data_IF_679028069474
#
_entry.id   IF_679028069474
#
_cell.length_a   1.000
_cell.length_b   1.000
_cell.length_c   1.000
_cell.angle_alpha   90.00
_cell.angle_beta   90.00
_cell.angle_gamma   90.00
#
_symmetry.space_group_name_H-M   'P 1'
#
loop_
_entity.id
_entity.type
_entity.pdbx_description
1 polymer ?
#
# COMPACT_ATOMS: atom_id res chain seq x y z
N UNK A 1 -4.60 -23.12 -11.47
CA UNK A 1 -4.19 -22.02 -10.47
C UNK A 1 -2.47 -21.41 -10.68
N UNK A 2 -2.45 -20.48 -11.38
CA UNK A 2 -0.71 -20.29 -11.50
C UNK A 2 -0.32 -20.33 -9.74
N UNK A 3 0.52 -21.06 -9.49
CA UNK A 3 1.42 -21.05 -8.56
C UNK A 3 1.71 -19.40 -8.18
N UNK A 4 1.74 -18.83 -6.68
CA UNK A 4 1.62 -17.27 -6.45
C UNK A 4 2.37 -17.59 -5.92
N UNK A 5 3.31 -18.68 -5.28
CA UNK A 5 4.36 -18.69 -3.89
C UNK A 5 5.65 -17.78 -4.68
N UNK A 6 6.14 -17.60 -5.79
CA UNK A 6 7.52 -16.98 -6.52
C UNK A 6 7.00 -15.72 -6.26
N UNK A 7 6.29 -15.02 -6.68
CA UNK A 7 5.41 -13.34 -6.48
C UNK A 7 4.98 -13.32 -5.25
N UNK A 8 4.44 -14.04 -4.38
CA UNK A 8 4.75 -13.57 -3.08
C UNK A 8 5.68 -13.57 -2.37
N UNK A 9 6.72 -14.18 -2.64
CA UNK A 9 7.84 -13.82 -2.14
C UNK A 9 8.73 -12.50 -2.25
N UNK A 10 8.50 -12.41 -3.74
CA UNK A 10 8.57 -11.20 -4.14
C UNK A 10 7.95 -9.60 -3.71
N UNK A 11 6.65 -9.91 -3.62
CA UNK A 11 5.80 -8.68 -2.51
C UNK A 11 6.36 -9.04 -1.50
N UNK A 12 6.44 -9.67 -0.51
CA UNK A 12 7.25 -9.56 0.71
C UNK A 12 8.23 -8.84 0.80
N UNK A 13 9.01 -8.54 -0.45
CA UNK A 13 10.39 -8.01 -0.29
C UNK A 13 9.99 -6.46 -0.72
N UNK A 14 9.32 -6.16 -1.67
CA UNK A 14 8.55 -5.11 -1.76
C UNK A 14 8.12 -4.52 -0.78
N UNK A 15 7.05 -4.88 -0.02
CA UNK A 15 6.73 -4.59 1.36
C UNK A 15 7.85 -3.99 2.30
N UNK A 16 8.89 -5.00 2.47
CA UNK A 16 9.62 -5.26 3.98
C UNK A 16 10.55 -3.98 2.98
N UNK A 17 11.10 -3.62 1.95
CA UNK A 17 11.94 -2.60 1.74
C UNK A 17 11.24 -1.71 1.48
N UNK A 18 9.79 -0.87 1.55
CA UNK A 18 9.13 -0.06 1.92
C UNK A 18 9.07 0.44 3.53
N UNK A 19 9.29 -0.98 4.29
CA UNK A 19 9.04 -0.17 5.54
C UNK A 19 7.76 -0.49 6.05
N UNK A 20 6.69 -1.30 4.79
CA UNK A 20 5.31 -0.96 5.29
C UNK A 20 4.91 -2.16 5.98
N UNK A 21 4.92 -1.99 7.19
CA UNK A 21 4.32 -2.57 8.78
C UNK A 21 3.49 -1.98 9.67
N UNK A 22 2.98 -2.51 10.11
CA UNK A 22 1.66 -2.21 11.41
C UNK A 22 2.30 -0.75 11.99
N UNK A 23 3.49 -0.73 12.81
CA UNK A 23 4.31 0.05 13.24
C UNK A 23 4.65 1.17 12.74
N UNK A 24 5.13 1.20 11.07
CA UNK A 24 5.76 2.57 10.11
C UNK A 24 4.22 3.22 9.86
N UNK A 25 3.60 2.23 9.46
CA UNK A 25 2.14 2.85 8.88
C UNK A 25 1.32 3.87 9.76
N UNK A 26 1.51 3.23 11.73
CA UNK A 26 1.03 3.92 12.66
C UNK A 26 1.32 5.30 12.73
N UNK A 27 3.10 5.47 12.66
CA UNK A 27 3.65 6.36 13.03
C UNK A 27 3.65 7.67 11.50
N UNK A 28 3.53 6.80 10.36
CA UNK A 28 2.68 7.84 9.08
C UNK A 28 1.53 8.50 9.03
N UNK A 29 0.75 7.68 9.95
CA UNK A 29 -0.67 8.05 9.89
C UNK A 29 -0.90 9.00 10.94
N UNK A 30 -0.07 8.74 12.44
CA UNK A 30 0.00 9.36 13.47
C UNK A 30 -1.67 9.19 13.77
N UNK A 31 -1.96 9.79 15.24
CA UNK A 31 -3.01 9.77 16.22
C UNK A 31 -4.10 10.36 15.54
N UNK A 32 -4.46 11.18 14.50
CA UNK A 32 -5.34 12.48 13.99
C UNK A 32 -5.80 11.27 12.71
N UNK A 33 -4.79 11.32 11.71
CA UNK A 33 -5.25 10.30 10.50
C UNK A 33 -5.25 9.20 10.83
N UNK A 34 -4.91 8.59 11.64
CA UNK A 34 -5.67 6.54 12.22
C UNK A 34 -6.49 6.71 12.68
N UNK A 35 -6.99 7.80 13.70
CA UNK A 35 -7.79 7.94 14.11
C UNK A 35 -9.18 8.03 13.68
N UNK A 36 -9.10 8.96 12.26
CA UNK A 36 -10.03 9.47 11.47
C UNK A 36 -9.74 8.33 10.11
N UNK A 37 -9.42 7.50 9.95
CA UNK A 37 -9.48 6.70 8.88
C UNK A 37 -10.09 5.44 9.49
N UNK A 38 -9.69 4.89 10.96
CA UNK A 38 -10.56 3.98 11.68
C UNK A 38 -12.28 4.56 11.92
N UNK A 39 -12.85 5.59 11.49
CA UNK A 39 -13.73 6.13 11.02
C UNK A 39 -14.30 6.08 9.95
N UNK A 40 -13.46 5.36 9.11
CA UNK A 40 -13.68 5.11 7.24
C UNK A 40 -13.81 7.37 6.74
N UNK A 41 -13.03 8.01 7.21
CA UNK A 41 -12.88 9.55 6.83
C UNK A 41 -11.57 9.52 6.15
N UNK A 42 -11.26 9.55 4.95
CA UNK A 42 -9.98 9.01 4.19
C UNK A 42 -8.95 10.23 4.13
N UNK A 43 -9.73 11.60 4.24
CA UNK A 43 -9.10 12.70 4.02
C UNK A 43 -7.75 13.20 4.53
N UNK A 44 -8.10 13.04 6.03
CA UNK A 44 -6.51 13.49 6.80
C UNK A 44 -5.39 12.07 6.49
N UNK A 45 -5.79 10.91 5.80
CA UNK A 45 -4.84 9.99 5.24
C UNK A 45 -3.98 10.66 3.68
N UNK A 46 -4.75 10.72 3.55
CA UNK A 46 -4.52 11.46 1.88
C UNK A 46 -3.68 12.59 1.64
N UNK A 47 -3.69 13.45 3.18
CA UNK A 47 -3.20 14.66 3.81
C UNK A 47 -1.61 14.76 4.10
N UNK A 48 -1.52 13.22 4.88
CA UNK A 48 -0.15 13.18 5.42
C UNK A 48 0.66 12.10 4.66
N UNK A 49 -0.03 11.38 3.12
CA UNK A 49 0.44 10.29 2.62
C UNK A 49 1.07 11.29 1.17
N UNK A 50 1.08 12.34 1.13
CA UNK A 50 1.42 13.38 -0.07
C UNK A 50 2.92 13.23 -0.25
N UNK A 51 3.82 12.47 0.02
CA UNK A 51 5.43 12.69 0.04
C UNK A 51 6.16 12.23 -0.98
N UNK A 52 5.47 11.09 -1.34
CA UNK A 52 5.64 10.60 -2.76
C UNK A 52 6.80 9.47 -1.99
N UNK A 53 7.37 8.97 -0.99
CA UNK A 53 7.77 7.81 0.03
C UNK A 53 7.22 6.33 -0.96
N UNK A 54 8.06 5.19 -0.72
CA UNK A 54 7.35 3.87 -1.27
C UNK A 54 6.38 3.85 -0.03
N UNK A 55 6.94 3.70 1.08
CA UNK A 55 5.40 3.75 2.94
C UNK A 55 4.14 4.75 2.05
N UNK A 56 4.16 6.06 1.79
CA UNK A 56 3.24 6.14 1.57
C UNK A 56 2.89 6.12 0.04
N UNK A 57 3.14 5.75 -0.64
CA UNK A 57 2.81 4.85 -2.11
C UNK A 57 2.16 3.67 -2.38
N UNK A 58 2.65 2.87 -0.95
CA UNK A 58 1.92 1.77 -0.90
C UNK A 58 0.51 1.55 0.12
N UNK A 59 1.07 2.30 0.62
CA UNK A 59 -0.31 3.10 1.82
C UNK A 59 -1.55 3.84 1.20
N UNK A 60 -1.14 4.32 0.38
CA UNK A 60 -2.35 5.20 -0.62
C UNK A 60 -2.63 4.00 -1.63
N UNK A 61 -1.83 3.21 -2.09
CA UNK A 61 -2.31 1.94 -3.31
C UNK A 61 -3.22 1.10 -2.10
N UNK A 62 -2.30 0.44 -1.62
CA UNK A 62 -3.20 -0.77 -0.76
C UNK A 62 -4.61 -0.38 0.64
N UNK A 63 -4.37 0.67 1.12
CA UNK A 63 -5.00 0.79 2.44
C UNK A 63 -6.14 1.94 2.06
N UNK A 64 -5.32 3.31 1.25
CA UNK A 64 -6.40 4.18 0.94
C UNK A 64 -7.05 4.11 -0.27
N UNK A 65 -6.74 2.94 -1.39
CA UNK A 65 -7.33 2.64 -2.85
C UNK A 65 -7.51 3.71 -3.67
N UNK A 66 -6.13 4.45 -3.65
CA UNK A 66 -5.95 5.16 -4.39
C UNK A 66 -4.97 4.91 -5.34
N UNK A 67 -4.72 5.32 -6.41
CA UNK A 67 -4.11 5.13 -7.72
C UNK A 67 -2.78 6.05 -7.01
N UNK A 68 -1.28 5.19 -7.73
CA UNK A 68 -0.30 6.10 -7.71
C UNK A 68 0.59 5.58 -9.11
N UNK A 69 1.45 6.71 -9.01
CA UNK A 69 2.49 6.14 -9.90
C UNK A 69 2.96 4.69 -9.81
N UNK A 70 3.55 4.51 -11.01
CA UNK A 70 3.90 2.67 -11.22
C UNK A 70 5.39 2.69 -11.09
N UNK A 71 5.73 4.18 -11.15
CA UNK A 71 7.36 4.02 -10.53
C UNK A 71 7.76 4.47 -9.26
N UNK A 72 7.03 4.84 -8.73
CA UNK A 72 6.31 4.77 -7.23
C UNK A 72 6.84 3.74 -6.43
N UNK A 73 6.35 2.32 -7.03
CA UNK A 73 6.23 1.24 -6.30
C UNK A 73 7.26 0.20 -7.10
N UNK A 74 7.64 -1.15 -6.50
CA UNK A 74 7.68 -2.43 -7.70
C UNK A 74 6.10 -2.71 -8.10
N UNK A 75 5.85 -2.12 -9.02
CA UNK A 75 4.78 -2.11 -9.65
C UNK A 75 4.44 -3.96 -10.52
N UNK A 76 4.86 -4.70 -11.12
CA UNK A 76 5.52 -5.51 -11.50
C UNK A 76 5.23 -6.91 -10.52
N UNK A 77 6.16 -7.20 -9.51
CA UNK A 77 6.07 -7.91 -8.56
C UNK A 77 4.43 -8.12 -7.87
N UNK A 78 3.76 -6.51 -7.84
CA UNK A 78 2.06 -6.61 -7.58
C UNK A 78 1.44 -7.16 -8.44
N UNK A 79 1.51 -6.89 -9.72
CA UNK A 79 0.71 -7.17 -10.81
C UNK A 79 1.15 -8.61 -10.55
N UNK A 80 2.36 -8.96 -10.81
CA UNK A 80 2.45 -10.86 -11.10
C UNK A 80 1.63 -11.47 -9.84
N UNK A 81 1.54 -11.20 -8.55
CA UNK A 81 0.92 -11.71 -7.29
C UNK A 81 -0.54 -11.38 -7.51
N UNK A 82 -1.11 -10.65 -8.71
CA UNK A 82 -2.42 -10.04 -8.77
C UNK A 82 -3.10 -9.54 -7.52
N UNK A 83 -2.05 -8.56 -7.12
CA UNK A 83 -2.39 -7.33 -6.09
C UNK A 83 -2.65 -6.28 -6.59
N UNK A 84 -2.35 -5.40 -7.93
CA UNK A 84 -2.22 -4.74 -8.59
C UNK A 84 -2.74 -4.81 -9.92
N UNK A 85 -3.17 -4.00 -10.78
CA UNK A 85 -2.96 -3.52 -11.94
C UNK A 85 -2.48 -2.52 -12.66
N UNK A 86 -1.57 -2.35 -13.87
CA UNK A 86 -0.70 -0.99 -14.26
C UNK A 86 -1.91 -0.67 -15.58
N UNK A 87 -2.18 0.63 -15.65
CA UNK A 87 -2.73 1.06 -16.72
C UNK A 87 -1.94 2.54 -16.62
N UNK A 88 -1.99 2.96 -18.27
CA UNK A 88 -1.74 4.36 -18.75
C UNK A 88 -0.44 5.18 -17.39
N UNK A 89 0.13 4.23 -17.00
CA UNK A 89 1.40 4.57 -16.09
C UNK A 89 0.72 4.73 -14.49
N UNK A 90 -0.24 4.33 -14.22
CA UNK A 90 -0.58 4.33 -13.09
C UNK A 90 -0.79 2.59 -12.23
N UNK A 91 -0.59 2.54 -10.80
CA UNK A 91 -1.12 1.08 -10.28
C UNK A 91 -2.18 1.99 -9.90
N UNK A 92 -2.96 0.04 -9.77
CA UNK A 92 -4.41 0.53 -9.44
C UNK A 92 -4.30 -1.12 -8.23
N UNK A 93 -4.65 -0.83 -7.13
CA UNK A 93 -4.97 -1.80 -6.41
C UNK A 93 -6.11 -2.99 -6.95
N UNK A 94 -6.01 -3.98 -6.54
CA UNK A 94 -7.28 -5.15 -7.40
C UNK A 94 -8.00 -5.48 -5.61
N UNK A 95 -6.98 -5.59 -4.69
CA UNK A 95 -7.15 -5.95 -3.45
C UNK A 95 -6.60 -4.84 -2.35
N UNK A 96 -7.37 -5.23 -1.14
CA UNK A 96 -6.25 -4.25 0.17
C UNK A 96 -5.91 -5.12 1.01
N UNK A 97 -4.77 -4.73 0.77
CA UNK A 97 -3.61 -5.56 2.15
C UNK A 97 -3.11 -4.22 2.79
N UNK A 98 -3.80 -4.76 4.11
CA UNK A 98 -3.77 -3.44 5.26
C UNK A 98 -2.63 -4.43 5.97
N UNK A 99 -1.82 -3.87 6.77
CA UNK A 99 -0.95 -4.54 8.20
C UNK A 99 -2.27 -4.45 9.40
N UNK A 100 -2.15 -6.31 9.44
CA UNK A 100 -3.31 -6.54 10.30
C UNK A 100 -3.11 -5.98 11.62
N UNK A 101 -3.80 -5.44 12.40
CA UNK A 101 -3.92 -4.83 13.69
C UNK A 101 -4.14 -5.94 14.30
N UNK A 102 -3.09 -6.71 15.52
CA UNK A 102 -3.96 -7.68 16.51
C UNK A 102 -4.93 -6.54 17.64
N UNK A 103 -5.87 -7.47 17.47
CA UNK A 103 -6.90 -7.35 18.24
C UNK A 103 -6.76 -7.58 20.19
#
# INVERSE_FOLDING_TARGET
MSDLREPLIRVREVLLGADYTVARVRELLGAVAGGALARDEIVPALRVTGGGSPLEALTRLFWLQVPVDAGAVEADDLVAAGLAEVSGGEARARLRVEPLEAV
#
